data_IF_933919835263
#
_entry.id   IF_933919835263
#
_cell.length_a   1.000
_cell.length_b   1.000
_cell.length_c   1.000
_cell.angle_alpha   90.00
_cell.angle_beta   90.00
_cell.angle_gamma   90.00
#
_symmetry.space_group_name_H-M   'P 1'
#
loop_
_entity.id
_entity.type
_entity.pdbx_description
1 polymer ?
#
# COMPACT_ATOMS: atom_id res chain seq x y z
N UNK A 1 -2.46 -6.14 -11.77
CA UNK A 1 -1.64 -6.43 -10.15
C UNK A 1 -1.58 -7.91 -9.49
N UNK A 2 -0.82 -8.58 -8.58
CA UNK A 2 -1.27 -9.62 -8.19
C UNK A 2 -1.19 -9.27 -6.57
N UNK A 3 -1.97 -9.65 -5.72
CA UNK A 3 -1.58 -9.37 -4.25
C UNK A 3 -0.56 -10.07 -3.32
N UNK A 4 0.14 -9.32 -2.83
CA UNK A 4 1.24 -10.02 -1.91
C UNK A 4 1.30 -10.22 -0.15
N UNK A 5 1.65 -10.52 0.04
CA UNK A 5 1.94 -10.51 1.74
C UNK A 5 2.13 -9.33 1.94
N UNK A 6 2.41 -8.41 1.71
CA UNK A 6 2.41 -6.71 2.23
C UNK A 6 2.67 -5.90 0.97
N UNK A 7 1.33 -4.85 0.97
CA UNK A 7 1.32 -3.95 0.28
C UNK A 7 0.95 -2.58 0.67
N UNK A 8 1.52 -2.01 -0.38
CA UNK A 8 1.32 -0.49 0.36
C UNK A 8 0.26 0.09 -0.37
N UNK A 9 -0.50 1.25 0.39
CA UNK A 9 -1.78 2.04 0.09
C UNK A 9 -1.61 1.76 -1.47
N UNK A 10 -0.77 2.53 -2.54
CA UNK A 10 -0.89 2.58 -3.83
C UNK A 10 -0.80 1.50 -4.47
N UNK A 11 -0.40 0.35 -4.32
CA UNK A 11 -0.55 -1.06 -5.02
C UNK A 11 -1.97 -1.81 -4.50
N UNK A 12 -2.36 -1.44 -3.51
CA UNK A 12 -3.65 -2.06 -2.83
C UNK A 12 -4.80 -0.93 -3.42
N UNK A 13 -4.39 0.10 -4.25
CA UNK A 13 -5.80 1.01 -4.71
C UNK A 13 -5.33 0.62 -5.98
N UNK A 14 -4.26 0.68 -6.57
CA UNK A 14 -4.47 -0.51 -8.12
C UNK A 14 -5.17 -1.69 -7.90
N UNK A 15 -4.55 -2.32 -7.39
CA UNK A 15 -5.64 -4.01 -7.33
C UNK A 15 -7.06 -3.78 -7.41
N UNK A 16 -6.84 -2.52 -6.56
CA UNK A 16 -8.86 -2.61 -6.41
C UNK A 16 -9.51 -2.34 -7.55
N UNK A 17 -8.43 -0.78 -8.46
CA UNK A 17 -9.19 -0.04 -9.01
C UNK A 17 -9.29 -1.27 -10.40
N UNK A 18 -8.10 -1.91 -10.97
CA UNK A 18 -8.52 -3.05 -11.94
C UNK A 18 -9.41 -4.39 -11.63
N UNK A 19 -9.72 -4.73 -10.70
CA UNK A 19 -10.03 -5.88 -10.08
C UNK A 19 -11.82 -5.21 -10.16
N UNK A 20 -11.91 -4.77 -9.78
CA UNK A 20 -13.69 -4.03 -8.89
C UNK A 20 -14.14 -2.83 -10.14
N UNK A 21 -13.25 -2.44 -10.66
CA UNK A 21 -14.05 -1.02 -11.47
C UNK A 21 -14.15 0.12 -10.13
N UNK A 22 -14.21 0.42 -9.10
CA UNK A 22 -14.20 1.20 -8.23
C UNK A 22 -13.30 2.06 -8.06
N UNK A 23 -13.83 3.31 -8.10
CA UNK A 23 -12.43 4.39 -7.50
C UNK A 23 -12.06 4.02 -6.20
N UNK A 24 -10.82 4.51 -6.44
CA UNK A 24 -9.69 4.14 -5.08
C UNK A 24 -9.90 5.19 -4.15
N UNK A 25 -10.29 5.47 -2.42
CA UNK A 25 -10.38 6.33 -1.76
C UNK A 25 -9.31 5.44 -0.50
N UNK A 26 -9.24 6.13 0.58
CA UNK A 26 -9.22 6.01 2.06
C UNK A 26 -9.78 4.62 2.26
N UNK A 27 -11.25 5.16 2.22
CA UNK A 27 -12.11 4.08 3.04
C UNK A 27 -12.36 2.88 1.95
N UNK A 28 -12.67 2.71 0.63
CA UNK A 28 -12.76 2.05 0.02
C UNK A 28 -12.16 1.02 -0.20
N UNK A 29 -10.64 1.63 -0.04
CA UNK A 29 -9.25 0.43 0.33
C UNK A 29 -9.16 -0.14 1.31
N UNK A 30 -9.39 0.54 1.65
CA UNK A 30 -9.41 -0.53 3.72
C UNK A 30 -10.26 -1.02 3.67
N UNK A 31 -11.50 -0.72 3.34
CA UNK A 31 -12.92 -2.21 3.51
C UNK A 31 -11.94 -3.40 2.71
N UNK A 32 -11.52 -2.85 1.12
CA UNK A 32 -11.22 -3.85 0.30
C UNK A 32 -10.19 -4.64 1.38
N UNK A 33 -8.92 -4.09 1.20
CA UNK A 33 -8.00 -4.65 2.43
C UNK A 33 -8.44 -6.14 2.98
N UNK A 34 -9.01 -5.02 3.93
CA UNK A 34 -10.30 -5.66 5.35
C UNK A 34 -10.98 -7.02 4.53
N UNK A 35 -11.63 -7.17 3.53
CA UNK A 35 -12.04 -8.14 2.85
C UNK A 35 -11.52 -8.85 1.76
N UNK A 36 -10.36 -8.73 1.21
CA UNK A 36 -8.93 -9.53 1.47
C UNK A 36 -8.36 -10.32 2.10
N UNK A 37 -8.34 -9.72 4.04
CA UNK A 37 -7.74 -10.34 4.86
C UNK A 37 -6.25 -10.12 5.56
N UNK A 38 -6.52 -8.80 4.83
CA UNK A 38 -5.01 -8.03 5.45
C UNK A 38 -5.40 -6.96 6.80
N UNK A 39 -4.09 -7.10 7.38
CA UNK A 39 -4.38 -6.16 8.54
C UNK A 39 -3.38 -5.21 8.04
N UNK A 40 -3.65 -3.85 9.02
CA UNK A 40 -3.00 -2.52 9.02
C UNK A 40 -1.73 -2.50 9.17
N UNK A 41 -0.65 -2.23 9.20
CA UNK A 41 0.57 -2.25 9.51
C UNK A 41 1.59 -0.71 9.71
N UNK A 42 1.32 0.28 10.78
CA UNK A 42 1.74 1.17 10.57
C UNK A 42 3.84 2.01 11.07
N UNK A 43 4.86 1.12 10.79
CA UNK A 43 5.92 1.23 10.93
C UNK A 43 6.10 2.64 11.16
N UNK A 44 7.50 3.11 12.05
CA UNK A 44 7.84 4.38 12.02
C UNK A 44 9.21 3.91 10.76
N UNK A 45 9.69 4.24 10.03
CA UNK A 45 10.48 4.44 8.89
C UNK A 45 11.25 5.54 9.00
N UNK A 46 12.67 5.86 9.06
CA UNK A 46 13.37 7.23 8.79
C UNK A 46 12.25 8.38 9.17
N UNK A 47 11.75 7.85 10.56
CA UNK A 47 11.34 9.49 11.19
C UNK A 47 9.40 9.86 10.55
N UNK A 48 9.44 8.67 9.84
CA UNK A 48 7.44 8.86 9.31
C UNK A 48 6.95 7.30 9.23
N UNK A 49 6.09 7.96 9.76
CA UNK A 49 4.64 7.07 9.69
C UNK A 49 4.15 6.25 8.60
N UNK A 50 4.88 5.09 8.06
CA UNK A 50 4.48 4.19 6.61
C UNK A 50 2.94 3.78 7.29
N UNK A 51 2.18 3.43 6.18
CA UNK A 51 1.09 2.89 6.14
C UNK A 51 1.13 1.33 5.51
N UNK A 52 1.03 0.04 5.81
CA UNK A 52 1.39 -1.16 4.97
C UNK A 52 -0.12 -1.90 5.33
N UNK A 53 -0.67 -2.19 4.18
CA UNK A 53 -1.17 -3.79 4.30
C UNK A 53 -0.51 -4.95 4.00
N UNK A 54 -0.39 -6.04 5.56
CA UNK A 54 -0.19 -7.20 5.39
C UNK A 54 -1.13 -8.25 5.60
N UNK A 55 -0.79 -9.67 4.65
CA UNK A 55 -1.59 -10.72 4.95
C UNK A 55 -0.86 -11.66 5.13
N UNK A 56 -0.39 -12.49 6.53
CA UNK A 56 1.03 -13.49 6.75
C UNK A 56 0.25 -14.78 5.74
N UNK A 57 -0.94 -14.69 5.55
CA UNK A 57 -1.41 -16.02 4.82
C UNK A 57 -0.95 -16.41 3.00
N UNK A 58 -0.61 -15.38 2.65
CA UNK A 58 -0.09 -14.89 1.10
C UNK A 58 1.49 -15.87 1.56
N UNK A 59 1.48 -16.79 0.64
CA UNK A 59 3.14 -17.25 0.49
C UNK A 59 3.69 -16.30 -0.36
N UNK A 60 4.70 -15.23 -0.40
CA UNK A 60 5.59 -14.56 -1.07
C UNK A 60 6.36 -15.23 -1.89
N UNK A 61 6.10 -14.96 -3.04
CA UNK A 61 6.86 -15.84 -4.15
C UNK A 61 8.04 -15.55 -4.16
N UNK A 62 8.70 -14.74 -3.80
CA UNK A 62 10.50 -14.33 -3.85
C UNK A 62 10.43 -12.83 -4.74
N UNK A 63 9.57 -11.78 -4.59
CA UNK A 63 10.02 -10.12 -5.22
C UNK A 63 10.29 -9.87 -4.30
N UNK A 64 11.74 -10.07 -4.06
CA UNK A 64 11.93 -9.03 -2.77
C UNK A 64 12.14 -7.44 -3.02
N UNK A 65 10.94 -6.75 -2.72
CA UNK A 65 10.34 -5.46 -2.57
C UNK A 65 11.39 -4.40 -1.86
N UNK A 66 12.11 -3.93 -2.71
CA UNK A 66 13.12 -2.95 -2.48
C UNK A 66 12.25 -1.48 -1.95
N UNK A 67 11.89 -1.29 -0.84
CA UNK A 67 11.84 -0.27 -0.22
C UNK A 67 12.18 0.88 -0.97
N UNK A 68 11.70 1.60 -2.24
CA UNK A 68 11.27 2.72 -2.79
C UNK A 68 10.11 3.64 -1.74
N UNK A 69 11.21 4.40 -1.12
CA UNK A 69 10.55 5.33 -0.47
C UNK A 69 10.98 6.84 -1.41
N UNK A 70 9.88 6.85 -1.77
CA UNK A 70 10.01 8.31 -2.71
C UNK A 70 10.00 9.68 -1.87
N UNK A 71 11.37 9.62 -2.41
CA UNK A 71 12.32 11.06 -1.77
C UNK A 71 10.73 12.08 -3.18
N UNK A 72 9.64 12.35 -2.60
CA UNK A 72 9.10 13.11 -3.64
C UNK A 72 9.73 14.64 -2.74
N UNK A 73 10.17 14.40 -3.51
CA UNK A 73 10.90 16.26 -4.05
C UNK A 73 9.69 17.37 -4.46
N UNK A 74 9.17 17.71 -3.54
CA UNK A 74 8.53 19.18 -3.94
C UNK A 74 8.98 20.42 -2.87
N UNK A 75 10.07 21.04 -3.64
CA UNK A 75 10.30 22.87 -3.34
C UNK A 75 8.92 23.24 -2.84
N UNK A 76 8.89 24.21 -2.09
CA UNK A 76 7.99 25.27 -1.70
C UNK A 76 8.81 26.46 -1.76
N UNK A 77 9.42 26.75 -3.03
CA UNK A 77 9.35 28.31 -3.05
C UNK A 77 8.48 29.10 -2.93
N UNK A 78 8.05 29.90 -1.80
CA UNK A 78 7.63 31.16 -1.59
C UNK A 78 7.60 31.43 -0.79
N UNK A 79 7.13 32.82 -0.24
CA UNK A 79 7.82 34.28 -0.86
C UNK A 79 8.62 34.63 0.60
#
# INVERSE_FOLDING_TARGET
MKLKSRMTVGEMSEHLTEHTGKFANRVSVGRYAKKLGYAVYKPMINGRICQFYVNPSIKDDGEAETLRTNERENGHERE
#
